data_IF_262021972491
#
_entry.id   IF_262021972491
#
_cell.length_a   1.000
_cell.length_b   1.000
_cell.length_c   1.000
_cell.angle_alpha   90.00
_cell.angle_beta   90.00
_cell.angle_gamma   90.00
#
_symmetry.space_group_name_H-M   'P 1'
#
loop_
_entity.id
_entity.type
_entity.pdbx_description
1 polymer ?
#
# COMPACT_ATOMS: atom_id res chain seq x y z
N UNK A 1 -3.99 -11.18 18.25
CA UNK A 1 -3.18 -10.63 17.05
C UNK A 1 -4.02 -11.17 15.91
N UNK A 2 -4.40 -10.42 14.80
CA UNK A 2 -5.36 -10.21 14.13
C UNK A 2 -4.20 -10.10 12.70
N UNK A 3 -4.64 -10.71 11.92
CA UNK A 3 -4.08 -10.50 10.48
C UNK A 3 -5.26 -9.43 9.51
N UNK A 4 -4.84 -8.48 9.38
CA UNK A 4 -5.90 -7.21 8.47
C UNK A 4 -5.57 -6.87 6.99
N UNK A 5 -6.15 -7.98 6.24
CA UNK A 5 -5.79 -7.34 4.62
C UNK A 5 -6.13 -5.68 4.48
N UNK A 6 -5.72 -5.37 3.45
CA UNK A 6 -6.11 -4.01 2.59
C UNK A 6 -5.89 -4.30 1.41
N UNK A 7 -7.35 -4.23 0.30
CA UNK A 7 -7.15 -3.78 -0.68
C UNK A 7 -7.40 -2.28 -1.55
N UNK A 8 -6.39 -1.62 -1.65
CA UNK A 8 -6.51 0.10 -2.15
C UNK A 8 -5.96 -0.14 -3.38
N UNK A 9 -7.32 0.70 -4.10
CA UNK A 9 -7.87 0.83 -5.63
C UNK A 9 -7.15 1.79 -6.38
N UNK A 10 -7.16 3.07 -5.40
CA UNK A 10 -7.44 4.95 -5.51
C UNK A 10 -5.89 5.29 -5.55
N UNK A 11 -5.21 6.10 -6.54
CA UNK A 11 -4.33 6.21 -6.56
C UNK A 11 -4.12 7.25 -5.46
N UNK A 12 -3.45 8.40 -4.92
CA UNK A 12 -2.64 9.28 -4.41
C UNK A 12 -3.97 10.81 -4.65
N UNK A 13 -4.09 11.89 -3.78
CA UNK A 13 -4.24 13.17 -4.16
C UNK A 13 -5.61 13.57 -4.98
N UNK A 14 -6.02 12.39 -5.85
CA UNK A 14 -7.61 12.85 -6.24
C UNK A 14 -8.64 12.17 -5.54
N UNK A 15 -8.22 10.81 -4.23
CA UNK A 15 -9.06 10.41 -3.06
C UNK A 15 -8.85 10.24 -1.87
N UNK A 16 -9.13 10.56 -0.68
CA UNK A 16 -8.80 10.52 0.43
C UNK A 16 -8.02 8.59 0.36
N UNK A 17 -8.55 7.78 0.32
CA UNK A 17 -8.73 6.50 0.42
C UNK A 17 -7.41 6.23 1.13
N UNK A 18 -6.30 6.40 0.46
CA UNK A 18 -4.89 5.83 0.68
C UNK A 18 -4.60 6.88 2.57
N UNK A 19 -4.72 7.79 2.75
CA UNK A 19 -4.80 8.53 3.78
C UNK A 19 -5.71 7.47 5.23
N UNK A 20 -6.68 7.09 4.56
CA UNK A 20 -8.07 6.47 5.58
C UNK A 20 -7.01 5.06 5.48
N UNK A 21 -6.97 4.69 4.80
CA UNK A 21 -5.92 3.39 4.57
C UNK A 21 -4.76 3.25 5.27
N UNK A 22 -3.95 4.12 5.51
CA UNK A 22 -2.95 4.63 6.36
C UNK A 22 -3.00 4.64 7.55
N UNK A 23 -3.60 5.38 7.92
CA UNK A 23 -4.55 5.59 9.36
C UNK A 23 -5.19 4.45 10.09
N UNK A 24 -5.68 3.53 9.58
CA UNK A 24 -6.31 2.12 10.07
C UNK A 24 -5.34 1.57 10.00
N UNK A 25 -4.20 1.68 8.89
CA UNK A 25 -3.23 0.26 8.89
C UNK A 25 -2.49 0.75 10.45
N UNK A 26 -2.02 1.95 10.47
CA UNK A 26 -1.09 2.70 11.61
C UNK A 26 -1.73 2.48 13.06
N UNK A 27 -2.99 2.44 13.34
CA UNK A 27 -3.56 2.63 13.97
C UNK A 27 -3.58 0.61 15.10
N UNK A 28 -3.70 -0.28 13.67
CA UNK A 28 -3.81 -1.52 13.96
C UNK A 28 -2.31 -1.68 14.27
N UNK A 29 -1.36 -1.69 13.45
CA UNK A 29 0.05 -1.81 13.76
C UNK A 29 -0.02 -1.41 15.30
N UNK A 30 -0.06 -0.78 15.92
CA UNK A 30 -0.18 0.13 16.58
C UNK A 30 -0.38 -0.89 18.31
N UNK A 31 -1.36 -1.31 18.14
CA UNK A 31 -2.38 -2.46 18.73
C UNK A 31 -1.81 -3.90 19.01
N UNK A 32 -0.48 -4.07 17.83
CA UNK A 32 -0.20 -5.34 17.87
C UNK A 32 -1.16 -6.33 16.72
N UNK A 33 -1.40 -5.55 15.44
CA UNK A 33 -1.81 -6.72 14.78
C UNK A 33 -1.35 -6.84 13.63
N UNK A 34 -1.00 -7.64 12.40
CA UNK A 34 -0.63 -7.88 11.43
C UNK A 34 -1.21 -6.85 10.21
N UNK A 35 0.01 -6.65 8.95
CA UNK A 35 -0.59 -5.54 8.05
C UNK A 35 -0.69 -6.74 6.70
N UNK A 36 -1.15 -6.52 5.96
CA UNK A 36 -1.21 -6.89 4.79
C UNK A 36 -2.03 -6.35 3.63
N UNK A 37 -1.21 -5.30 2.60
CA UNK A 37 -1.58 -4.72 2.00
C UNK A 37 -1.40 -4.95 0.45
N UNK A 38 -2.53 -4.76 -0.19
CA UNK A 38 -2.04 -5.18 -2.12
C UNK A 38 -2.74 -3.90 -2.62
N UNK A 39 -1.86 -3.52 -3.32
CA UNK A 39 -1.83 -1.96 -4.18
C UNK A 39 -2.45 -2.23 -5.48
N UNK A 40 -3.80 -2.01 -5.73
CA UNK A 40 -4.34 -2.57 -7.41
C UNK A 40 -4.32 -1.30 -8.08
N UNK A 41 -4.86 -1.33 -9.29
CA UNK A 41 -5.30 -0.44 -10.05
C UNK A 41 -4.49 0.89 -10.10
N UNK A 42 -5.09 2.07 -9.58
CA UNK A 42 -4.17 3.11 -9.26
C UNK A 42 -3.86 3.73 -7.90
N UNK A 43 -4.39 2.49 -7.01
CA UNK A 43 -3.31 2.11 -6.07
C UNK A 43 -1.74 2.04 -5.99
N UNK A 44 -1.25 1.69 -7.07
CA UNK A 44 -0.09 1.09 -6.94
C UNK A 44 0.53 2.62 -7.05
N UNK A 45 0.29 4.09 -7.44
CA UNK A 45 0.90 4.94 -7.37
C UNK A 45 1.09 5.83 -6.01
N UNK A 46 0.71 5.32 -5.09
CA UNK A 46 0.66 5.67 -3.65
C UNK A 46 2.13 5.79 -3.01
N UNK A 47 2.80 4.29 -3.73
CA UNK A 47 4.19 4.17 -2.87
C UNK A 47 5.20 5.01 -3.58
N UNK A 48 5.15 6.11 -4.79
CA UNK A 48 6.19 6.43 -5.45
C UNK A 48 7.06 7.47 -4.45
N UNK A 49 8.34 7.16 -4.69
CA UNK A 49 9.25 7.57 -4.14
C UNK A 49 9.76 9.20 -4.16
N UNK A 50 9.52 9.19 -5.83
CA UNK A 50 9.63 10.51 -6.08
C UNK A 50 8.87 11.71 -6.24
N UNK A 51 7.33 11.15 -5.60
CA UNK A 51 6.36 12.36 -5.28
C UNK A 51 6.96 13.78 -4.29
N UNK A 52 6.79 14.85 -4.60
CA UNK A 52 6.85 16.02 -4.11
C UNK A 52 5.30 16.69 -4.20
N UNK A 53 5.34 17.54 -3.46
CA UNK A 53 4.28 18.47 -2.80
C UNK A 53 4.87 19.35 -2.08
N UNK A 54 4.82 21.16 -2.93
CA UNK A 54 5.31 22.07 -1.77
C UNK A 54 4.71 22.15 -0.96
N UNK A 55 3.36 21.92 -0.52
CA UNK A 55 2.91 22.64 0.12
C UNK A 55 2.73 21.84 1.61
N UNK A 56 3.23 20.28 1.13
CA UNK A 56 2.98 19.10 2.34
C UNK A 56 4.15 18.64 2.96
N UNK A 57 4.43 18.62 3.62
CA UNK A 57 5.76 18.02 4.58
C UNK A 57 5.60 16.67 4.70
N UNK A 58 4.89 16.18 4.58
CA UNK A 58 4.30 14.48 4.55
C UNK A 58 3.32 14.28 3.52
N UNK A 59 3.83 13.02 2.52
CA UNK A 59 3.53 12.79 1.43
C UNK A 59 3.31 11.33 1.62
N UNK A 60 2.12 10.45 0.37
CA UNK A 60 2.35 9.31 0.78
C UNK A 60 3.10 8.63 0.61
N UNK A 61 4.35 8.66 0.07
CA UNK A 61 5.00 8.10 0.39
C UNK A 61 5.65 7.76 1.31
N UNK A 62 6.22 8.92 2.30
CA UNK A 62 6.45 8.86 3.37
C UNK A 62 5.35 8.23 4.43
N UNK A 63 4.29 8.08 4.57
CA UNK A 63 3.36 7.58 5.52
C UNK A 63 3.14 5.90 5.05
N UNK A 64 3.50 5.64 3.73
CA UNK A 64 3.98 4.10 3.24
C UNK A 64 4.85 3.58 3.54
N UNK A 65 6.26 4.78 3.77
CA UNK A 65 7.53 3.98 4.35
C UNK A 65 7.41 4.13 5.78
N UNK A 66 6.43 4.54 6.65
CA UNK A 66 6.59 4.18 7.95
C UNK A 66 5.75 3.17 8.36
N UNK A 67 4.86 2.72 7.78
CA UNK A 67 3.58 1.51 7.36
C UNK A 67 5.04 0.05 7.20
N UNK A 68 5.52 0.69 6.29
CA UNK A 68 6.44 -0.53 6.09
C UNK A 68 7.51 -0.78 7.11
N UNK A 69 8.28 0.63 7.31
CA UNK A 69 9.09 0.47 8.94
C UNK A 69 8.54 -0.39 10.20
N UNK A 70 7.16 0.23 10.53
CA UNK A 70 6.48 -0.59 11.19
C UNK A 70 5.87 -1.96 11.21
N UNK A 71 6.65 -2.70 9.77
CA UNK A 71 6.56 -4.24 9.90
C UNK A 71 5.45 -4.13 8.87
N UNK A 72 4.45 -3.53 8.04
CA UNK A 72 3.30 -3.80 7.45
C UNK A 72 4.06 -4.46 5.46
N UNK A 73 3.75 -5.47 5.53
CA UNK A 73 3.81 -5.93 4.08
C UNK A 73 3.04 -5.71 3.02
N UNK A 74 3.33 -4.74 2.18
CA UNK A 74 2.82 -4.13 0.93
C UNK A 74 3.29 -4.81 -0.28
N UNK A 75 2.34 -5.23 -1.20
CA UNK A 75 2.56 -5.78 -2.44
C UNK A 75 2.12 -4.85 -3.75
N UNK A 76 2.30 -4.67 -4.64
CA UNK A 76 1.45 -3.65 -5.36
C UNK A 76 1.73 -5.02 -6.99
N UNK A 77 0.59 -4.53 -7.89
CA UNK A 77 0.12 -5.57 -8.52
C UNK A 77 1.02 -5.31 -9.96
N UNK A 78 1.99 -6.22 -10.41
CA UNK A 78 2.78 -5.98 -11.47
C UNK A 78 2.27 -5.73 -12.60
N UNK A 79 1.04 -6.29 -13.19
CA UNK A 79 0.03 -5.99 -14.16
C UNK A 79 -0.01 -4.00 -14.25
N UNK A 80 -0.42 -3.93 -13.19
CA UNK A 80 -0.84 -2.40 -12.93
C UNK A 80 0.01 -1.52 -12.56
N UNK A 81 1.42 -1.69 -12.10
CA UNK A 81 2.99 -1.08 -12.34
C UNK A 81 3.10 -1.20 -13.72
N UNK A 82 2.92 -2.20 -14.56
CA UNK A 82 3.92 -2.23 -15.93
C UNK A 82 2.94 -1.14 -16.87
N UNK A 83 1.42 -1.52 -16.85
CA UNK A 83 0.79 -0.89 -17.39
C UNK A 83 0.69 0.94 -17.01
N UNK A 84 0.92 1.21 -16.23
CA UNK A 84 1.13 2.81 -15.36
C UNK A 84 2.70 3.13 -15.89
N UNK A 85 3.41 2.91 -16.41
CA UNK A 85 4.80 2.82 -16.68
C UNK A 85 5.84 3.01 -15.66
N UNK A 86 5.52 2.13 -14.25
CA UNK A 86 6.51 2.60 -13.28
C UNK A 86 7.21 0.80 -13.81
N UNK A 87 8.60 1.10 -13.54
CA UNK A 87 9.72 0.07 -14.40
C UNK A 87 9.76 -1.32 -13.85
N UNK A 88 8.63 -2.00 -13.69
CA UNK A 88 8.91 -2.89 -12.46
C UNK A 88 9.23 -2.72 -11.19
N UNK A 89 8.32 -1.79 -10.60
CA UNK A 89 8.77 -0.76 -8.94
C UNK A 89 10.00 -0.55 -8.87
N UNK A 90 10.70 0.16 -10.07
CA UNK A 90 11.61 0.58 -9.44
C UNK A 90 11.78 1.82 -8.80
N UNK A 91 10.74 2.28 -9.06
CA UNK A 91 9.77 3.82 -8.69
C UNK A 91 9.51 3.82 -7.35
N UNK A 92 9.77 2.67 -6.65
CA UNK A 92 8.93 2.63 -5.31
C UNK A 92 9.71 2.53 -4.26
N UNK A 93 9.28 3.60 -3.07
CA UNK A 93 10.20 3.36 -1.81
C UNK A 93 10.63 1.99 -1.48
N UNK A 94 11.92 1.91 -0.57
CA UNK A 94 11.82 0.51 -0.13
C UNK A 94 11.05 -0.58 0.66
N UNK A 95 11.26 -1.43 0.29
CA UNK A 95 10.18 -2.87 1.41
C UNK A 95 9.08 -2.68 0.13
N UNK A 96 8.65 -2.01 -0.52
CA UNK A 96 7.30 -2.44 -1.59
C UNK A 96 7.71 -3.34 -2.61
N UNK A 97 7.01 -4.54 -2.29
CA UNK A 97 6.85 -5.68 -3.40
C UNK A 97 6.38 -5.68 -4.80
N UNK A 98 6.56 -5.79 -5.93
CA UNK A 98 5.72 -6.41 -6.86
C UNK A 98 5.31 -7.79 -6.94
N UNK A 99 4.07 -7.52 -7.08
CA UNK A 99 4.05 -9.25 -7.20
C UNK A 99 2.52 -9.20 -8.37
N UNK A 100 1.71 -10.59 -7.93
CA UNK A 100 0.44 -11.10 -9.22
C UNK A 100 -0.74 -10.80 -8.04
N UNK A 101 -1.88 -11.09 -8.92
CA UNK A 101 -3.64 -11.62 -8.66
C UNK A 101 -3.25 -12.58 -7.55
N UNK A 102 -2.56 -13.98 -8.13
CA UNK A 102 -2.14 -15.26 -6.95
C UNK A 102 -1.42 -14.61 -5.77
N UNK A 103 -0.32 -13.86 -5.53
CA UNK A 103 0.01 -12.91 -4.41
C UNK A 103 -1.42 -12.32 -3.51
N UNK A 104 -2.58 -12.01 -4.07
CA UNK A 104 -3.27 -11.27 -4.00
C UNK A 104 -4.46 -12.33 -2.96
N UNK A 105 -4.57 -13.29 -3.92
CA UNK A 105 -5.33 -14.38 -3.51
C UNK A 105 -4.58 -15.16 -2.41
N UNK A 106 -3.66 -15.04 -2.17
CA UNK A 106 -2.73 -15.86 -1.35
C UNK A 106 -3.22 -14.88 0.35
N UNK A 107 -3.11 -13.71 0.15
CA UNK A 107 -3.15 -13.03 0.75
C UNK A 107 -4.64 -12.63 1.91
N UNK A 108 -5.74 -13.06 1.03
CA UNK A 108 -6.97 -12.84 1.03
C UNK A 108 -7.00 -13.93 1.77
N UNK A 109 -6.82 -15.41 1.50
CA UNK A 109 -7.06 -16.86 2.25
C UNK A 109 -6.16 -16.63 3.80
N UNK A 110 -5.68 -16.03 3.73
CA UNK A 110 -4.83 -15.61 5.33
C UNK A 110 -5.01 -14.50 6.30
N UNK A 111 -5.80 -13.62 6.00
CA UNK A 111 -6.12 -12.82 6.36
C UNK A 111 -7.36 -12.47 7.74
N UNK A 112 -7.23 -12.19 8.64
CA UNK A 112 -8.75 -12.50 9.24
C UNK A 112 -10.07 -11.71 9.01
N UNK A 113 -9.69 -10.30 8.16
CA UNK A 113 -10.31 -9.49 7.68
C UNK A 113 -9.85 -8.86 6.43
N UNK A 114 -10.65 -8.44 5.70
CA UNK A 114 -10.26 -7.76 4.39
C UNK A 114 -10.94 -6.18 4.60
N UNK A 115 -10.50 -5.12 4.21
CA UNK A 115 -10.66 -3.77 4.20
C UNK A 115 -10.40 -3.79 2.51
N UNK A 116 -11.59 -2.89 1.86
CA UNK A 116 -11.06 -2.58 0.41
C UNK A 116 -11.25 -1.12 0.28
N UNK A 117 -10.67 -0.25 -0.34
CA UNK A 117 -10.82 1.24 -0.03
C UNK A 117 -10.27 1.57 -1.55
#
# INVERSE_FOLDING_TARGET
>A
MARIGFLLTLGPYQFENWETACNIANAALDKGHEIEMFLYLDGVYNPIKLQTFPDMNVVPKDRFAELVKKGAHIVACGICVNARGLEKGKDYIEGVKVGGLPDFAEMVSEVDSLITL
#
